data_IF_319472916273
#
_entry.id   IF_319472916273
#
_cell.length_a   1.000
_cell.length_b   1.000
_cell.length_c   1.000
_cell.angle_alpha   90.00
_cell.angle_beta   90.00
_cell.angle_gamma   90.00
#
_symmetry.space_group_name_H-M   'P 1'
#
loop_
_entity.id
_entity.type
_entity.pdbx_description
1 polymer ?
#
# COMPACT_ATOMS: atom_id res chain seq x y z
N UNK A 1 -2.35 13.74 -2.12
CA UNK A 1 -2.73 12.58 -2.53
C UNK A 1 -3.56 13.36 -4.15
N UNK A 2 -3.63 12.62 -4.79
CA UNK A 2 -3.34 12.58 -6.35
C UNK A 2 -4.50 11.57 -6.56
N UNK A 3 -5.77 12.13 -7.19
CA UNK A 3 -6.93 11.39 -7.88
C UNK A 3 -6.53 10.68 -9.63
N UNK A 4 -6.28 9.25 -9.92
CA UNK A 4 -5.65 9.07 -10.75
C UNK A 4 -6.76 8.42 -12.17
N UNK A 5 -8.35 8.14 -11.35
CA UNK A 5 -9.57 7.99 -11.88
C UNK A 5 -10.42 8.09 -10.77
N UNK A 6 -11.97 8.03 -11.49
CA UNK A 6 -12.80 7.75 -10.32
C UNK A 6 -13.01 7.16 -9.22
N UNK A 7 -12.07 5.85 -9.85
CA UNK A 7 -12.12 4.70 -9.07
C UNK A 7 -10.97 4.42 -8.08
N UNK A 8 -9.67 4.99 -8.73
CA UNK A 8 -8.04 5.09 -8.43
C UNK A 8 -7.68 6.49 -7.92
N UNK A 9 -7.35 6.18 -6.75
CA UNK A 9 -6.31 7.12 -5.82
C UNK A 9 -5.08 6.80 -5.48
N UNK A 10 -3.83 7.48 -4.95
CA UNK A 10 -2.66 7.75 -4.66
C UNK A 10 -2.47 8.30 -3.61
N UNK A 11 -2.02 7.82 -2.29
CA UNK A 11 -1.88 8.43 -1.25
C UNK A 11 -0.29 8.70 -1.22
N UNK A 12 0.52 9.49 -0.63
CA UNK A 12 1.91 9.88 -0.58
C UNK A 12 1.64 9.75 1.16
N UNK A 13 2.58 9.15 1.50
CA UNK A 13 2.74 8.97 3.53
C UNK A 13 4.21 9.23 3.48
N UNK A 14 4.46 10.16 4.24
CA UNK A 14 5.95 10.09 4.79
C UNK A 14 6.41 8.79 5.39
N UNK A 15 7.62 8.20 4.81
CA UNK A 15 8.07 6.66 4.96
C UNK A 15 9.14 6.99 6.33
N UNK A 16 9.35 7.87 7.00
CA UNK A 16 10.11 7.60 8.25
C UNK A 16 9.27 8.00 9.45
N UNK A 17 9.43 7.12 10.10
CA UNK A 17 8.99 7.30 11.25
C UNK A 17 9.63 8.49 12.06
N UNK A 18 8.73 8.97 13.34
CA UNK A 18 9.46 10.16 14.27
C UNK A 18 11.00 9.80 15.06
N UNK A 19 11.59 8.51 14.70
CA UNK A 19 12.83 8.26 15.05
C UNK A 19 14.17 8.25 13.48
N UNK A 20 13.58 8.80 12.30
CA UNK A 20 13.91 8.94 11.40
C UNK A 20 14.08 7.35 10.59
N UNK A 21 13.71 6.47 11.02
CA UNK A 21 13.55 4.94 10.47
C UNK A 21 12.31 4.51 9.48
N UNK A 22 12.73 3.64 8.81
CA UNK A 22 12.02 2.99 7.60
C UNK A 22 11.25 2.07 8.41
N UNK A 23 10.54 1.72 8.58
CA UNK A 23 9.23 0.19 9.48
C UNK A 23 8.60 0.06 8.67
N UNK A 24 8.18 -1.41 8.45
CA UNK A 24 7.08 -1.83 7.35
C UNK A 24 6.29 -2.55 8.37
N UNK A 25 6.11 -2.99 9.62
CA UNK A 25 5.32 -2.83 10.38
C UNK A 25 4.49 -1.96 10.67
N UNK A 26 5.19 -1.14 10.96
CA UNK A 26 4.36 0.02 11.34
C UNK A 26 3.35 0.75 10.24
N UNK A 27 4.15 0.57 9.04
CA UNK A 27 3.23 0.91 8.11
C UNK A 27 2.45 0.07 7.53
N UNK A 28 2.24 -0.88 7.85
CA UNK A 28 1.13 -2.04 7.41
C UNK A 28 0.15 -1.89 8.49
N UNK A 29 0.40 -1.30 10.04
CA UNK A 29 -0.69 -1.04 11.22
C UNK A 29 -1.44 0.11 10.98
N UNK A 30 -0.49 1.36 10.10
CA UNK A 30 -1.19 2.35 9.77
C UNK A 30 -2.17 2.10 8.95
N UNK A 31 -2.12 1.40 7.83
CA UNK A 31 -3.34 0.86 6.83
C UNK A 31 -4.12 0.19 7.23
N UNK A 32 -3.78 -0.71 7.94
CA UNK A 32 -5.43 -1.29 8.38
C UNK A 32 -5.81 -1.05 9.52
N UNK A 33 -5.41 0.44 10.02
CA UNK A 33 -6.02 1.28 11.18
C UNK A 33 -7.11 2.52 10.29
N UNK A 34 -6.75 2.72 9.07
CA UNK A 34 -6.99 3.47 7.63
C UNK A 34 -8.39 2.40 7.85
N UNK A 35 -8.22 1.54 6.69
CA UNK A 35 -8.98 0.15 6.70
C UNK A 35 -10.57 0.18 8.01
N UNK A 36 -10.03 0.38 9.26
CA UNK A 36 -10.92 -0.23 10.41
C UNK A 36 -12.02 0.73 10.18
N UNK A 37 -11.37 2.69 10.53
CA UNK A 37 -12.08 3.79 10.57
C UNK A 37 -12.68 3.49 9.13
N UNK A 38 -12.13 3.44 8.15
CA UNK A 38 -13.30 3.60 6.76
C UNK A 38 -14.59 2.19 6.88
N UNK A 39 -14.39 1.32 7.82
CA UNK A 39 -15.53 0.31 7.68
C UNK A 39 -16.53 0.53 8.86
N UNK A 40 -15.93 1.33 9.43
CA UNK A 40 -16.89 2.19 10.52
C UNK A 40 -17.85 3.08 9.97
N UNK A 41 -17.30 4.05 9.19
CA UNK A 41 -17.82 5.39 8.99
C UNK A 41 -18.79 4.58 7.34
N UNK A 42 -19.13 3.47 7.22
CA UNK A 42 -19.77 3.83 5.90
C UNK A 42 -19.58 2.23 5.15
N UNK A 43 -20.24 1.26 3.99
CA UNK A 43 -20.45 0.51 2.77
C UNK A 43 -19.36 0.51 2.22
N UNK A 44 -18.22 1.46 2.44
CA UNK A 44 -17.30 1.43 0.92
C UNK A 44 -16.52 0.50 0.96
N UNK A 45 -16.22 -0.28 -0.24
CA UNK A 45 -15.75 -1.66 -0.56
C UNK A 45 -14.72 -0.71 -1.37
N UNK A 46 -13.41 -0.50 -0.59
CA UNK A 46 -12.54 0.05 -1.68
C UNK A 46 -11.33 -1.05 -0.96
N UNK A 47 -10.21 -1.61 -1.99
CA UNK A 47 -8.69 -1.98 -1.80
C UNK A 47 -7.64 -0.94 -1.62
N UNK A 48 -6.83 -1.38 -1.13
CA UNK A 48 -5.51 -1.12 -0.45
C UNK A 48 -4.36 -1.81 -0.88
N UNK A 49 -3.40 -1.25 -1.54
CA UNK A 49 -1.90 -1.41 -1.89
C UNK A 49 -0.64 -0.71 -1.50
N UNK A 50 -0.08 -1.26 -0.63
CA UNK A 50 0.99 -0.08 -0.43
C UNK A 50 2.54 -0.93 -1.12
N UNK A 51 3.06 0.29 -1.51
CA UNK A 51 4.45 -0.22 -2.38
C UNK A 51 5.62 -0.02 -1.23
N UNK A 52 6.99 0.21 -1.85
CA UNK A 52 7.99 0.15 -1.01
C UNK A 52 8.58 1.46 -0.82
N UNK A 53 9.20 1.86 0.11
CA UNK A 53 10.63 2.46 0.27
C UNK A 53 11.54 2.73 -0.52
N UNK A 54 12.06 3.60 -1.11
CA UNK A 54 13.04 3.52 -1.89
C UNK A 54 13.81 4.80 -1.79
N UNK A 55 14.82 4.85 -2.12
CA UNK A 55 16.04 6.14 -1.92
C UNK A 55 16.71 6.42 -3.23
N UNK A 56 17.20 7.62 -3.40
CA UNK A 56 17.91 8.50 -4.21
C UNK A 56 16.40 8.89 -5.47
N UNK A 57 17.39 8.96 -6.25
CA UNK A 57 16.53 9.69 -7.78
C UNK A 57 15.30 8.51 -8.08
N UNK A 58 14.42 9.30 -8.50
CA UNK A 58 13.09 8.58 -9.20
C UNK A 58 12.43 7.44 -7.86
N UNK A 59 12.69 7.67 -6.76
CA UNK A 59 12.45 6.93 -5.66
C UNK A 59 10.78 7.18 -5.85
N UNK A 60 10.21 7.72 -5.52
CA UNK A 60 8.51 8.08 -5.72
C UNK A 60 7.93 7.44 -6.94
N UNK A 61 8.56 7.41 -8.14
CA UNK A 61 8.01 6.54 -9.20
C UNK A 61 8.32 5.07 -8.95
N UNK A 62 9.46 4.95 -8.17
CA UNK A 62 9.68 3.32 -8.19
C UNK A 62 8.67 2.83 -6.91
N UNK A 63 7.86 3.44 -6.26
CA UNK A 63 7.24 3.39 -4.88
C UNK A 63 5.95 3.07 -5.45
N UNK A 64 5.16 4.08 -6.46
CA UNK A 64 4.08 4.14 -6.70
C UNK A 64 3.99 3.03 -7.88
N UNK A 65 4.78 2.19 -8.51
CA UNK A 65 4.87 1.37 -9.74
C UNK A 65 4.85 0.22 -8.59
N UNK A 66 5.50 -0.56 -8.05
CA UNK A 66 5.42 -1.43 -6.74
C UNK A 66 4.04 -1.35 -6.18
N UNK A 67 3.42 -0.36 -5.76
CA UNK A 67 1.69 0.06 -5.10
C UNK A 67 1.03 -0.06 -6.23
N UNK A 68 1.39 0.13 -7.34
CA UNK A 68 0.37 -0.54 -8.48
C UNK A 68 0.57 -2.14 -8.92
N UNK A 69 1.53 -2.67 -8.80
CA UNK A 69 2.30 -4.11 -9.08
C UNK A 69 1.46 -4.84 -7.75
N UNK A 70 1.77 -4.18 -6.45
CA UNK A 70 0.83 -5.05 -5.86
C UNK A 70 -0.45 -5.24 -5.49
N UNK A 71 -0.83 -4.15 -6.18
CA UNK A 71 -2.39 -4.26 -6.50
C UNK A 71 -3.00 -5.50 -7.25
N UNK A 72 -2.29 -5.28 -8.52
CA UNK A 72 -2.45 -5.77 -9.42
C UNK A 72 -2.24 -7.53 -8.93
N UNK A 73 -1.35 -7.94 -8.85
CA UNK A 73 -0.61 -9.40 -8.30
C UNK A 73 -1.56 -9.55 -7.23
N UNK A 74 -2.10 -8.75 -5.86
CA UNK A 74 -2.67 -9.19 -4.79
C UNK A 74 -4.17 -9.24 -5.12
N UNK A 75 -4.67 -8.40 -5.88
CA UNK A 75 -6.24 -9.05 -6.55
C UNK A 75 -6.18 -10.45 -6.84
N UNK A 76 -4.98 -10.33 -7.81
CA UNK A 76 -4.90 -12.01 -8.50
C UNK A 76 -4.86 -13.00 -7.77
N UNK A 77 -4.05 -13.09 -6.82
CA UNK A 77 -3.91 -14.09 -5.93
C UNK A 77 -4.55 -14.06 -4.53
N UNK A 78 -5.35 -12.78 -4.53
CA UNK A 78 -5.90 -12.95 -2.78
C UNK A 78 -7.38 -11.77 -3.24
N UNK A 79 -8.16 -12.85 -4.01
CA UNK A 79 -9.36 -12.06 -4.53
C UNK A 79 -10.27 -11.42 -3.36
N UNK A 80 -10.17 -12.31 -2.18
CA UNK A 80 -11.21 -11.87 -1.09
C UNK A 80 -10.66 -10.81 0.00
N UNK A 81 -9.06 -10.50 -0.54
CA UNK A 81 -8.56 -10.01 0.80
C UNK A 81 -8.69 -8.17 -0.10
N UNK A 82 -8.47 -7.42 1.18
CA UNK A 82 -8.54 -5.83 1.22
C UNK A 82 -7.27 -5.02 1.13
N UNK A 83 -6.50 -5.55 1.41
CA UNK A 83 -5.23 -5.39 1.80
C UNK A 83 -4.00 -5.94 1.24
N UNK A 84 -3.19 -5.72 0.65
CA UNK A 84 -2.03 -6.07 -0.50
C UNK A 84 -0.56 -5.39 0.25
N UNK A 85 0.45 -5.81 0.22
CA UNK A 85 1.65 -5.51 1.06
C UNK A 85 2.72 -5.71 0.31
N UNK A 86 3.43 -5.14 -0.27
CA UNK A 86 4.78 -5.24 -1.41
C UNK A 86 5.92 -6.27 -0.59
N UNK A 87 6.14 -6.62 0.66
CA UNK A 87 6.50 -7.27 1.47
C UNK A 87 6.11 -8.72 1.21
N UNK A 88 5.14 -8.47 1.91
CA UNK A 88 4.51 -9.89 1.62
C UNK A 88 4.61 -10.82 0.30
N UNK A 89 4.37 -10.04 -0.85
CA UNK A 89 4.55 -10.62 -2.32
C UNK A 89 5.24 -10.76 -2.12
N UNK A 90 6.53 -9.92 -2.01
CA UNK A 90 7.69 -10.50 -2.48
C UNK A 90 8.35 -11.73 -1.66
N UNK A 91 7.91 -11.91 -0.33
CA UNK A 91 8.20 -13.16 0.01
C UNK A 91 7.23 -14.45 -0.33
N UNK A 92 5.97 -14.08 -1.16
CA UNK A 92 5.62 -15.04 -1.57
C UNK A 92 6.19 -15.46 -2.83
N UNK A 93 7.23 -14.88 -3.82
CA UNK A 93 7.40 -14.55 -4.71
C UNK A 93 8.98 -15.20 -5.13
N UNK A 94 9.80 -16.01 -3.93
CA UNK A 94 11.22 -16.18 -4.32
C UNK A 94 10.94 -17.78 -4.42
N UNK A 95 9.74 -18.35 -5.10
CA UNK A 95 9.62 -19.99 -5.52
C UNK A 95 9.64 -20.39 -6.45
#
# INVERSE_FOLDING_TARGET
MAIVSLTEMVVLKPALNSFGRWDADDHVRRVEQLIARMKENGQLRFRVALGNFFTGPGSIARSYRTARTTMMVGKQRMPESRSYFYQDLMLAGAA
#
